data_IF_840173377693
#
_entry.id   IF_840173377693
#
_cell.length_a   1.000
_cell.length_b   1.000
_cell.length_c   1.000
_cell.angle_alpha   90.00
_cell.angle_beta   90.00
_cell.angle_gamma   90.00
#
_symmetry.space_group_name_H-M   'P 1'
#
loop_
_entity.id
_entity.type
_entity.pdbx_description
1 polymer ?
#
# COMPACT_ATOMS: atom_id res chain seq x y z
N UNK A 1 8.58 -4.16 -26.58
CA UNK A 1 8.39 -3.91 -25.10
C UNK A 1 8.23 -5.32 -24.65
N UNK A 2 8.03 -5.45 -23.19
CA UNK A 2 9.00 -6.50 -22.43
C UNK A 2 7.28 -7.58 -22.55
N UNK A 3 7.46 -8.85 -22.64
CA UNK A 3 6.51 -9.65 -23.08
C UNK A 3 5.35 -10.12 -21.84
N UNK A 4 6.11 -9.31 -20.79
CA UNK A 4 5.19 -9.93 -19.27
C UNK A 4 4.10 -8.48 -19.49
N UNK A 5 4.07 -7.41 -20.04
CA UNK A 5 3.14 -6.58 -19.21
C UNK A 5 1.51 -6.87 -19.51
N UNK A 6 1.33 -8.03 -20.79
CA UNK A 6 0.03 -8.51 -20.76
C UNK A 6 -0.55 -9.47 -19.74
N UNK A 7 0.36 -9.71 -18.02
CA UNK A 7 0.18 -10.67 -17.26
C UNK A 7 -0.03 -9.37 -16.08
N UNK A 8 0.31 -8.14 -16.17
CA UNK A 8 -0.45 -7.43 -15.34
C UNK A 8 -1.90 -6.61 -15.29
N UNK A 9 -2.67 -6.53 -14.15
CA UNK A 9 -4.03 -6.46 -14.22
C UNK A 9 -3.97 -4.67 -13.80
N UNK A 10 -4.62 -4.23 -13.66
CA UNK A 10 -5.56 -3.09 -13.19
C UNK A 10 -4.83 -2.60 -12.15
N UNK A 11 -4.83 -2.98 -11.54
CA UNK A 11 -4.31 -3.23 -9.86
C UNK A 11 -2.88 -2.99 -10.02
N UNK A 12 -2.20 -3.73 -10.25
CA UNK A 12 -0.59 -3.81 -10.87
C UNK A 12 0.20 -2.38 -11.55
N UNK A 13 -1.01 -2.10 -11.95
CA UNK A 13 -0.55 -0.76 -13.23
C UNK A 13 -0.88 0.59 -12.17
N UNK A 14 -1.85 0.50 -10.95
CA UNK A 14 -2.33 1.52 -10.19
C UNK A 14 -1.46 1.68 -9.40
N UNK A 15 -0.55 0.25 -8.49
CA UNK A 15 0.35 0.25 -8.04
C UNK A 15 1.61 0.66 -8.44
N UNK A 16 2.07 0.72 -9.41
CA UNK A 16 3.35 0.66 -10.24
C UNK A 16 3.05 2.43 -9.81
N UNK A 17 1.86 3.11 -10.73
CA UNK A 17 1.68 4.67 -10.96
C UNK A 17 2.01 5.21 -9.36
N UNK A 18 1.37 4.70 -8.35
CA UNK A 18 1.14 5.39 -6.99
C UNK A 18 3.26 5.20 -6.26
N UNK A 19 3.53 3.96 -6.94
CA UNK A 19 5.04 3.68 -6.49
C UNK A 19 5.96 4.37 -6.62
N UNK A 20 5.68 4.85 -8.14
CA UNK A 20 6.48 5.60 -9.06
C UNK A 20 6.14 7.51 -8.43
N UNK A 21 5.28 7.67 -8.36
CA UNK A 21 4.89 8.74 -7.81
C UNK A 21 5.44 9.31 -6.49
N UNK A 22 5.63 8.32 -5.81
CA UNK A 22 6.45 8.31 -4.22
C UNK A 22 7.91 8.83 -4.57
N UNK A 23 8.17 7.55 -5.28
CA UNK A 23 10.02 7.53 -5.65
C UNK A 23 10.28 9.11 -6.43
N UNK A 24 9.61 9.52 -7.14
CA UNK A 24 9.28 10.84 -7.68
C UNK A 24 9.38 12.29 -7.09
N UNK A 25 8.80 12.46 -6.02
CA UNK A 25 7.97 13.47 -5.73
C UNK A 25 8.86 13.70 -4.10
N UNK A 26 8.49 12.56 -3.03
CA UNK A 26 9.15 11.94 -2.37
C UNK A 26 10.21 11.13 -1.99
N UNK A 27 11.41 11.26 -2.84
CA UNK A 27 12.59 10.44 -2.71
C UNK A 27 12.88 10.28 -1.56
N UNK A 28 12.44 10.92 -0.41
CA UNK A 28 13.08 9.95 1.39
C UNK A 28 12.13 9.15 1.62
N UNK A 29 11.05 9.03 1.19
CA UNK A 29 9.65 8.11 1.56
C UNK A 29 10.44 6.83 1.60
N UNK A 30 10.48 6.44 3.12
CA UNK A 30 10.50 4.96 3.25
C UNK A 30 8.99 3.96 3.42
N UNK A 31 9.46 3.87 2.02
CA UNK A 31 7.68 3.10 1.24
C UNK A 31 8.16 1.64 1.44
N UNK A 32 7.59 0.75 1.02
CA UNK A 32 7.36 -0.48 0.99
C UNK A 32 6.08 -1.32 0.11
N UNK A 33 6.24 -1.91 -0.51
CA UNK A 33 4.97 -2.60 -1.13
C UNK A 33 4.93 -4.57 -0.21
N UNK A 34 4.41 -4.66 0.47
CA UNK A 34 4.28 -6.17 1.02
C UNK A 34 3.22 -7.16 0.15
N UNK A 35 4.46 -7.70 -0.45
CA UNK A 35 3.91 -8.41 -1.81
C UNK A 35 3.44 -9.98 -1.23
N UNK A 36 1.96 -9.46 -0.76
CA UNK A 36 1.47 -10.70 -0.11
C UNK A 36 0.55 -11.88 -1.11
N UNK A 37 0.28 -10.93 -2.13
CA UNK A 37 -0.70 -11.56 -2.53
C UNK A 37 -0.25 -12.32 -3.99
N UNK A 38 1.10 -12.88 -4.05
CA UNK A 38 1.81 -13.71 -4.78
C UNK A 38 1.40 -15.20 -5.17
N UNK A 39 1.15 -15.61 -6.42
CA UNK A 39 0.92 -17.01 -6.63
C UNK A 39 2.24 -17.80 -6.09
N UNK A 40 1.51 -18.79 -5.00
CA UNK A 40 2.89 -19.56 -4.47
C UNK A 40 2.23 -21.14 -5.06
N UNK A 41 3.31 -22.02 -4.99
CA UNK A 41 3.25 -23.58 -4.33
C UNK A 41 2.64 -23.57 -3.71
N UNK A 42 2.07 -25.03 -3.01
CA UNK A 42 1.86 -25.61 -2.03
C UNK A 42 3.23 -25.56 -0.76
N UNK A 43 4.43 -25.70 -0.82
CA UNK A 43 5.12 -25.51 -0.26
C UNK A 43 5.60 -24.23 0.31
N UNK A 44 5.53 -23.15 -0.86
CA UNK A 44 5.89 -21.85 -0.65
C UNK A 44 4.57 -20.82 -0.12
N UNK A 45 3.58 -21.14 -0.36
CA UNK A 45 2.66 -21.00 0.67
C UNK A 45 2.53 -21.49 1.98
N UNK A 46 2.93 -22.86 2.90
CA UNK A 46 3.01 -23.31 4.17
C UNK A 46 4.38 -22.45 4.89
N UNK A 47 5.65 -22.09 3.82
CA UNK A 47 6.35 -21.86 3.86
C UNK A 47 6.35 -20.18 4.63
N UNK A 48 6.04 -19.16 3.81
CA UNK A 48 5.03 -17.78 4.11
C UNK A 48 4.06 -18.01 4.98
N UNK A 49 3.22 -18.91 5.56
CA UNK A 49 2.40 -18.60 6.86
C UNK A 49 3.22 -19.08 8.19
N UNK A 50 4.27 -20.00 8.06
CA UNK A 50 5.22 -20.40 9.05
C UNK A 50 6.38 -19.13 9.16
N UNK A 51 6.54 -18.31 8.47
CA UNK A 51 7.62 -17.38 8.60
C UNK A 51 6.78 -15.85 9.44
N UNK A 52 5.47 -16.60 9.43
CA UNK A 52 4.43 -15.08 10.12
C UNK A 52 3.81 -14.62 8.99
N UNK A 53 3.43 -14.96 7.94
CA UNK A 53 2.82 -14.29 6.78
C UNK A 53 1.81 -13.82 7.20
N UNK A 54 1.15 -12.59 7.14
CA UNK A 54 0.07 -12.01 7.61
C UNK A 54 -0.80 -11.48 6.21
N UNK A 55 -2.13 -12.04 6.38
CA UNK A 55 -3.51 -11.84 4.97
C UNK A 55 -3.33 -9.91 4.96
N UNK A 56 -4.21 -9.56 4.56
CA UNK A 56 -5.01 -8.08 4.43
C UNK A 56 -3.44 -6.98 4.94
N UNK A 57 -2.43 -7.26 5.22
CA UNK A 57 -1.33 -5.91 4.77
C UNK A 57 -1.63 -4.94 3.47
N UNK A 58 -1.89 -3.58 4.15
CA UNK A 58 -1.91 -2.90 2.20
C UNK A 58 -0.83 -2.96 1.53
N UNK A 59 -1.44 -2.69 0.42
CA UNK A 59 -0.70 -2.40 -0.67
C UNK A 59 0.64 -1.99 -0.66
N UNK A 60 0.60 -0.35 0.21
CA UNK A 60 1.27 0.87 0.26
C UNK A 60 1.67 0.79 1.40
N UNK A 61 3.07 0.74 2.33
CA UNK A 61 3.52 1.18 3.76
C UNK A 61 4.61 2.10 3.52
N UNK A 62 4.26 3.19 3.77
CA UNK A 62 5.16 4.55 3.71
C UNK A 62 5.48 4.85 5.66
N UNK A 63 6.69 4.11 6.31
CA UNK A 63 6.82 3.86 7.21
C UNK A 63 8.09 5.24 7.73
N UNK A 64 7.82 6.45 6.90
CA UNK A 64 8.31 7.56 7.29
C UNK A 64 6.72 8.55 8.04
N UNK A 65 6.92 9.01 9.43
CA UNK A 65 6.28 9.40 10.20
C UNK A 65 5.57 11.29 9.69
N UNK A 66 4.74 11.32 9.94
CA UNK A 66 4.63 12.65 9.96
C UNK A 66 4.45 13.63 11.31
N UNK A 67 4.25 14.84 11.65
CA UNK A 67 3.73 15.22 12.98
C UNK A 67 2.50 14.33 14.06
N UNK A 68 1.53 14.77 13.38
CA UNK A 68 0.74 13.57 13.98
C UNK A 68 0.51 11.82 13.59
N UNK A 69 1.39 11.30 12.56
CA UNK A 69 1.26 9.77 12.09
C UNK A 69 2.26 8.82 12.35
N UNK A 70 2.03 7.66 13.12
CA UNK A 70 3.60 7.07 12.86
C UNK A 70 3.72 6.21 11.82
N UNK A 71 2.60 6.35 10.52
CA UNK A 71 3.44 5.72 9.12
C UNK A 71 2.03 5.87 8.45
N UNK A 72 2.12 5.87 6.77
CA UNK A 72 0.76 6.06 6.32
C UNK A 72 0.94 4.55 5.17
N UNK A 73 -0.67 4.02 5.32
CA UNK A 73 -1.11 3.00 4.79
C UNK A 73 -2.27 3.22 3.73
N UNK A 74 -1.77 2.57 2.83
CA UNK A 74 -2.88 2.34 1.36
C UNK A 74 -3.05 1.21 0.79
N UNK A 75 -4.22 0.91 0.71
CA UNK A 75 -4.93 -0.17 0.42
C UNK A 75 -5.40 -0.12 -1.26
N UNK A 76 -4.84 -0.67 -2.55
CA UNK A 76 -5.40 -0.30 -3.69
C UNK A 76 -6.75 -0.90 -4.12
N UNK A 77 -7.78 -0.50 -4.46
CA UNK A 77 -8.73 -0.90 -5.15
C UNK A 77 -8.90 -0.89 -6.62
N UNK A 78 -9.85 -1.69 -7.53
CA UNK A 78 -9.94 -0.92 -9.30
C UNK A 78 -11.27 -0.81 -9.49
N UNK A 79 -12.06 0.01 -9.37
CA UNK A 79 -13.32 0.30 -9.97
C UNK A 79 -13.75 0.01 -8.35
N UNK A 80 -15.15 -0.90 -8.41
CA UNK A 80 -16.02 -0.55 -7.52
C UNK A 80 -15.52 -1.57 -6.69
N UNK A 81 -14.47 -2.41 -6.44
CA UNK A 81 -13.91 -3.57 -5.50
C UNK A 81 -13.10 -2.77 -4.27
N UNK A 82 -14.22 -2.99 -3.25
CA UNK A 82 -13.90 -2.88 -1.72
C UNK A 82 -12.84 -3.39 -1.10
N UNK A 83 -12.43 -2.81 0.02
CA UNK A 83 -11.22 -3.95 0.62
C UNK A 83 -12.45 -5.28 1.97
N UNK A 84 -11.66 -6.36 1.46
CA UNK A 84 -11.82 -7.59 2.15
C UNK A 84 -12.18 -7.34 4.16
N UNK A 85 -12.90 -8.61 4.25
CA UNK A 85 -12.75 -8.18 5.28
C UNK A 85 -11.06 -8.34 6.69
N UNK A 86 -10.31 -9.18 6.43
CA UNK A 86 -9.03 -9.07 6.91
C UNK A 86 -8.35 -7.70 6.42
N UNK A 87 -8.46 -7.12 5.40
CA UNK A 87 -7.63 -6.11 5.28
C UNK A 87 -8.64 -5.07 5.85
N UNK A 88 -9.40 -4.75 5.91
CA UNK A 88 -10.45 -3.76 6.86
C UNK A 88 -9.93 -4.56 8.51
N UNK A 89 -9.70 -5.35 9.13
CA UNK A 89 -9.02 -5.43 10.40
C UNK A 89 -7.52 -5.10 10.24
N UNK A 90 -6.54 -5.44 9.41
CA UNK A 90 -5.36 -4.71 9.25
C UNK A 90 -5.28 -3.40 9.41
N UNK A 91 -6.51 -2.46 8.35
CA UNK A 91 -6.59 -0.91 8.62
C UNK A 91 -7.46 -0.67 9.51
N UNK A 92 -8.01 -1.26 10.40
CA UNK A 92 -7.79 -0.67 12.09
C UNK A 92 -7.58 -1.13 12.71
N UNK A 93 -6.41 -2.18 12.76
CA UNK A 93 -5.51 -2.32 13.58
C UNK A 93 -4.02 -0.93 13.65
N UNK A 94 -4.02 -1.08 12.41
CA UNK A 94 -2.97 0.11 12.09
C UNK A 94 -3.71 1.80 12.35
N UNK A 95 -4.77 1.87 12.64
CA UNK A 95 -5.68 3.19 12.93
C UNK A 95 -5.27 3.40 14.46
N UNK A 96 -5.54 2.47 15.33
CA UNK A 96 -4.99 1.84 16.52
C UNK A 96 -3.65 2.49 16.82
N UNK A 97 -2.46 2.16 16.26
CA UNK A 97 -1.26 2.26 16.19
C UNK A 97 -0.98 3.90 15.51
N UNK A 98 -1.57 4.50 15.53
CA UNK A 98 -2.02 5.72 15.18
C UNK A 98 -1.08 6.41 13.95
N UNK A 99 -1.51 5.25 12.57
CA UNK A 99 -1.11 5.34 11.33
C UNK A 99 -2.11 6.30 10.63
N UNK A 100 -2.06 6.99 9.57
CA UNK A 100 -2.88 7.43 8.38
C UNK A 100 -3.13 5.84 7.63
N UNK A 101 -4.38 5.76 7.57
CA UNK A 101 -5.11 4.58 6.76
C UNK A 101 -6.26 4.91 5.76
N UNK A 102 -5.83 4.63 4.29
CA UNK A 102 -7.10 4.83 3.85
C UNK A 102 -6.93 3.69 2.59
N UNK A 103 -8.08 3.53 1.99
CA UNK A 103 -8.28 2.76 0.96
C UNK A 103 -8.88 3.82 -0.51
N UNK A 104 -8.31 3.19 -1.58
CA UNK A 104 -8.14 4.06 -2.86
C UNK A 104 -8.53 3.21 -4.10
N UNK A 105 -9.27 3.90 -4.95
CA UNK A 105 -9.71 3.46 -6.30
C UNK A 105 -9.46 3.76 -7.40
N UNK A 106 -8.52 4.86 -7.35
CA UNK A 106 -7.59 5.59 -8.94
C UNK A 106 -6.74 6.74 -8.04
N UNK A 107 -5.59 7.01 -8.92
CA UNK A 107 -3.88 7.46 -9.01
C UNK A 107 -4.51 8.66 -7.85
N UNK A 108 -5.38 9.46 -8.53
CA UNK A 108 -5.10 10.82 -8.35
C UNK A 108 -5.86 11.02 -6.83
N UNK A 109 -6.73 9.82 -6.22
CA UNK A 109 -6.86 10.13 -4.86
C UNK A 109 -5.85 9.72 -4.04
N UNK A 110 -5.19 8.81 -4.65
CA UNK A 110 -3.95 8.03 -4.18
C UNK A 110 -2.79 9.34 -3.87
N UNK A 111 -2.22 10.00 -5.13
CA UNK A 111 -1.60 11.56 -4.70
C UNK A 111 -2.35 12.34 -3.88
N UNK A 112 -3.28 12.99 -4.09
CA UNK A 112 -3.85 13.69 -2.77
C UNK A 112 -3.66 13.22 -1.48
N UNK A 113 -3.62 11.89 -1.57
CA UNK A 113 -3.55 11.54 -0.12
C UNK A 113 -2.30 11.38 0.33
N UNK A 114 -1.26 11.17 -0.69
CA UNK A 114 0.17 11.04 0.13
C UNK A 114 0.90 12.59 0.61
N UNK A 115 0.24 13.58 -0.91
CA UNK A 115 0.87 14.97 -1.31
C UNK A 115 0.39 15.80 0.60
N UNK A 116 -1.27 15.45 0.80
CA UNK A 116 -1.70 15.38 1.96
C UNK A 116 -0.79 15.26 3.25
N UNK A 117 -0.49 14.02 3.57
CA UNK A 117 0.31 13.39 4.42
C UNK A 117 1.95 14.07 4.97
N UNK A 118 2.54 14.32 3.67
CA UNK A 118 3.74 14.83 3.91
C UNK A 118 3.65 16.30 3.96
N UNK A 119 2.76 17.22 3.33
CA UNK A 119 2.27 18.36 3.31
C UNK A 119 2.49 19.14 5.07
N UNK A 120 1.68 17.93 5.69
CA UNK A 120 1.79 18.26 7.11
C UNK A 120 2.86 18.58 8.05
N UNK A 121 4.23 17.67 7.00
CA UNK A 121 5.67 17.91 7.42
C UNK A 121 5.76 19.27 7.48
N UNK A 122 5.43 19.89 6.54
CA UNK A 122 6.49 21.32 6.23
C UNK A 122 5.78 22.41 7.00
N UNK A 123 4.95 22.60 7.54
CA UNK A 123 4.29 23.32 8.50
C UNK A 123 4.88 23.35 9.79
N UNK A 124 6.38 24.27 9.19
CA UNK A 124 6.84 25.09 10.42
C UNK A 124 6.96 26.55 10.24
#
# INVERSE_FOLDING_TARGET
>A
MNPFYKFLGKEDHLQNMVINYIKLQHPNALVIHPYNEGRRTPFERFKFKFLGGIAGVPDVLIFTPNQNKNGLAIELKVGRNKPTKNQNQMMDALRSCKWSVHWCNDFDKCKQIIDLYFFENVLE
#
